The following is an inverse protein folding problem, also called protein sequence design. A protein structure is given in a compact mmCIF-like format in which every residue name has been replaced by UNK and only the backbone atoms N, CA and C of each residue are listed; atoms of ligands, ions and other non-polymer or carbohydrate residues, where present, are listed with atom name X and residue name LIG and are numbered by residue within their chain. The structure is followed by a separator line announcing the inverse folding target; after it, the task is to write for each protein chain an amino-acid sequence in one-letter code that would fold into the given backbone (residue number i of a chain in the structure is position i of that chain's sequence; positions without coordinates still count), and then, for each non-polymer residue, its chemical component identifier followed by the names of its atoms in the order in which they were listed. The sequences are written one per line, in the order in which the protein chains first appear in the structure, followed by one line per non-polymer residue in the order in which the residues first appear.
data_IF_592943907532
#
_entry.id   IF_592943907532
#
_cell.length_a   1.000
_cell.length_b   1.000
_cell.length_c   1.000
_cell.angle_alpha   90.00
_cell.angle_beta   90.00
_cell.angle_gamma   90.00
#
_symmetry.space_group_name_H-M   'P 1'
#
loop_
_entity.id
_entity.type
_entity.pdbx_description
1 polymer ?
#
# COMPACT_ATOMS: atom_id res chain seq x y z
N UNK A 1 -19.51 -15.50 -22.72
CA UNK A 1 -19.67 -15.26 -21.43
C UNK A 1 -18.25 -13.80 -21.49
N UNK A 2 -18.38 -12.74 -21.97
CA UNK A 2 -17.49 -11.68 -21.57
C UNK A 2 -16.94 -11.69 -19.76
N UNK A 3 -15.54 -12.64 -20.16
CA UNK A 3 -14.53 -12.56 -18.72
C UNK A 3 -14.45 -11.01 -18.56
N UNK A 4 -14.98 -10.34 -17.80
CA UNK A 4 -14.66 -8.72 -17.38
C UNK A 4 -12.98 -9.06 -16.59
N UNK A 5 -11.83 -8.30 -16.42
CA UNK A 5 -10.69 -8.57 -16.33
C UNK A 5 -10.86 -8.58 -14.96
N UNK A 6 -9.83 -9.29 -14.45
CA UNK A 6 -9.98 -9.23 -12.63
C UNK A 6 -9.13 -7.90 -12.00
N UNK A 7 -8.07 -7.43 -12.76
CA UNK A 7 -7.31 -6.31 -12.31
C UNK A 7 -7.95 -5.00 -11.77
N UNK A 8 -8.78 -4.40 -12.99
CA UNK A 8 -9.56 -3.28 -12.40
C UNK A 8 -10.47 -3.23 -11.11
N UNK A 9 -10.71 -4.71 -11.43
CA UNK A 9 -11.67 -4.14 -9.26
C UNK A 9 -10.61 -4.48 -8.57
N UNK A 10 -9.73 -5.28 -8.62
CA UNK A 10 -8.73 -5.58 -7.43
C UNK A 10 -7.99 -4.30 -7.01
N UNK A 11 -7.46 -3.34 -8.47
CA UNK A 11 -6.22 -2.03 -8.22
C UNK A 11 -7.08 -1.17 -7.42
N UNK A 12 -8.43 -1.02 -7.52
CA UNK A 12 -8.79 -0.31 -6.74
C UNK A 12 -8.37 0.39 -5.43
N UNK A 13 -8.33 -1.02 -4.23
CA UNK A 13 -8.09 -1.31 -3.04
C UNK A 13 -6.14 -0.55 -2.88
N UNK A 14 -5.32 -1.11 -3.30
CA UNK A 14 -4.36 -0.04 -3.05
C UNK A 14 -4.20 0.91 -3.64
N UNK A 15 -4.56 1.83 -4.55
CA UNK A 15 -4.82 2.86 -4.75
C UNK A 15 -5.43 4.14 -3.53
N UNK A 16 -6.34 3.43 -3.24
CA UNK A 16 -7.23 4.16 -2.07
C UNK A 16 -6.50 4.17 -0.89
N UNK A 17 -6.01 2.93 -0.46
CA UNK A 17 -5.24 3.10 0.54
C UNK A 17 -3.80 3.96 0.22
N UNK A 18 -3.23 4.11 -0.53
CA UNK A 18 -2.13 5.06 -0.75
C UNK A 18 -2.66 6.32 -0.83
N UNK A 19 -3.39 6.74 -1.16
CA UNK A 19 -4.21 8.20 -0.79
C UNK A 19 -4.73 8.54 0.29
N UNK A 20 -5.12 7.29 0.81
CA UNK A 20 -5.99 7.69 2.59
C UNK A 20 -4.92 7.88 3.67
N UNK A 21 -3.67 6.55 3.41
CA UNK A 21 -3.07 6.62 4.54
C UNK A 21 -1.88 8.04 5.05
N UNK A 22 -1.54 8.44 3.95
CA UNK A 22 -1.34 9.99 4.21
C UNK A 22 -2.04 11.00 5.57
N UNK A 23 -3.24 11.06 5.39
CA UNK A 23 -4.26 12.04 5.69
C UNK A 23 -4.28 11.25 6.97
N UNK A 24 -4.48 9.77 7.26
CA UNK A 24 -4.47 9.29 8.22
C UNK A 24 -3.35 9.53 9.42
N UNK A 25 -2.68 9.54 8.66
CA UNK A 25 -0.73 9.65 9.16
C UNK A 25 -0.69 10.82 9.73
N UNK A 26 -0.70 12.02 9.03
CA UNK A 26 -1.31 13.30 9.60
C UNK A 26 -2.43 13.30 10.46
N UNK A 27 -3.25 13.05 10.78
CA UNK A 27 -4.81 12.88 11.23
C UNK A 27 -3.99 12.49 12.88
N UNK A 28 -3.66 11.22 12.67
CA UNK A 28 -2.71 10.27 13.83
C UNK A 28 -1.58 11.03 14.82
N UNK A 29 -1.25 11.79 14.15
CA UNK A 29 0.18 12.79 14.46
C UNK A 29 -0.19 13.63 15.27
N UNK A 30 -1.21 14.43 14.76
CA UNK A 30 -1.39 15.46 15.38
C UNK A 30 -1.96 15.13 16.33
N UNK A 31 -3.39 14.00 16.75
CA UNK A 31 -3.93 13.55 17.39
C UNK A 31 -3.50 13.32 19.03
N UNK A 32 -1.88 12.37 18.40
CA UNK A 32 -1.04 11.89 19.27
C UNK A 32 -0.31 13.04 19.76
N UNK A 33 0.17 13.90 19.33
CA UNK A 33 0.96 15.12 19.26
C UNK A 33 0.14 15.85 20.49
N UNK A 34 -1.23 15.77 20.63
CA UNK A 34 -2.32 16.48 21.67
C UNK A 34 -2.57 15.83 22.53
N UNK A 35 -2.40 14.92 22.66
CA UNK A 35 -2.90 13.59 23.51
C UNK A 35 -4.19 13.17 23.84
N UNK A 36 -4.52 13.35 22.47
CA UNK A 36 -6.21 13.04 22.74
C UNK A 36 -6.49 11.20 22.05
N UNK A 37 -5.54 10.78 21.70
CA UNK A 37 -5.39 9.10 21.45
C UNK A 37 -4.07 8.90 21.99
N UNK A 38 -3.96 7.56 22.44
CA UNK A 38 -2.91 6.82 23.04
C UNK A 38 -2.06 6.63 21.63
N UNK A 39 -0.66 6.91 22.29
CA UNK A 39 0.64 6.42 21.42
C UNK A 39 0.28 5.29 20.35
N UNK A 40 -0.24 4.14 21.03
CA UNK A 40 -0.16 3.07 20.46
C UNK A 40 -1.11 3.33 19.18
N UNK A 41 -1.79 4.04 18.77
CA UNK A 41 -2.35 4.24 17.56
C UNK A 41 -0.95 4.71 16.07
N UNK A 42 0.12 4.80 16.60
CA UNK A 42 1.17 5.20 15.61
C UNK A 42 1.33 3.75 14.82
N UNK A 43 0.77 2.62 15.04
CA UNK A 43 1.18 0.89 14.71
C UNK A 43 -0.15 1.29 12.95
N UNK A 44 -0.98 2.17 13.58
CA UNK A 44 -1.78 1.97 11.96
C UNK A 44 -0.80 2.19 10.50
N UNK A 45 0.16 2.96 10.69
CA UNK A 45 0.06 3.82 9.61
C UNK A 45 1.40 2.27 9.07
N UNK A 46 2.18 1.62 9.40
CA UNK A 46 2.97 0.45 9.07
C UNK A 46 2.08 -0.63 8.63
N UNK A 47 1.06 -0.86 9.48
CA UNK A 47 -0.20 -2.33 8.95
C UNK A 47 -0.57 -1.42 7.85
N UNK A 48 -0.97 -0.08 8.04
CA UNK A 48 -2.04 0.24 6.91
C UNK A 48 -0.62 0.31 5.23
N UNK A 49 0.37 0.28 5.47
CA UNK A 49 1.42 0.35 3.86
C UNK A 49 1.68 -1.34 3.87
N UNK A 50 1.79 -2.06 4.72
CA UNK A 50 1.85 -3.18 4.41
C UNK A 50 0.67 -4.03 3.75
N UNK A 51 -0.73 -3.64 4.32
CA UNK A 51 -1.83 -3.60 3.79
C UNK A 51 -1.89 -3.21 2.28
N UNK A 52 -1.05 -1.96 2.04
CA UNK A 52 -1.00 -1.42 0.42
C UNK A 52 -0.33 -2.43 -0.48
N UNK A 53 1.29 -2.55 0.11
CA UNK A 53 2.02 -3.52 -0.71
C UNK A 53 1.55 -4.81 -0.84
N UNK A 54 0.37 -5.64 -0.21
CA UNK A 54 0.48 -6.76 -0.24
C UNK A 54 -0.86 -7.03 -1.18
N UNK A 55 -1.92 -5.90 -1.48
CA UNK A 55 -2.83 -5.50 -2.14
C UNK A 55 -2.54 -5.14 -3.27
N UNK A 56 -1.11 -4.31 -3.55
CA UNK A 56 -0.87 -4.14 -4.82
C UNK A 56 -0.01 -5.40 -5.47
N UNK A 57 0.78 -6.18 -4.68
CA UNK A 57 1.01 -7.59 -5.66
C UNK A 57 0.13 -8.39 -6.06
N UNK A 58 -1.32 -8.41 -4.99
CA UNK A 58 -2.06 -8.92 -5.67
C UNK A 58 -3.11 -8.68 -6.95
N UNK A 59 -2.88 -7.03 -7.00
CA UNK A 59 -3.17 -6.76 -8.56
C UNK A 59 -2.26 -6.21 -9.40
N UNK A 60 -1.40 -6.62 -9.08
CA UNK A 60 0.24 -6.99 -10.04
C UNK A 60 -0.18 -8.37 -10.74
N UNK A 61 -0.49 -9.38 -9.77
CA UNK A 61 -0.09 -10.34 -9.95
C UNK A 61 -1.59 -11.16 -10.85
N UNK A 62 -2.78 -10.06 -11.10
CA UNK A 62 -4.19 -10.29 -11.62
C UNK A 62 -4.16 -9.97 -12.97
N UNK A 63 -3.01 -8.35 -13.02
CA UNK A 63 -2.60 -7.62 -14.55
C UNK A 63 -2.09 -8.62 -15.47
N UNK A 64 -1.44 -9.61 -14.87
CA UNK A 64 -0.44 -10.34 -15.80
C UNK A 64 -1.28 -11.54 -16.48
N UNK A 65 -2.20 -11.88 -15.51
CA UNK A 65 -2.87 -13.40 -16.25
C UNK A 65 -3.80 -12.54 -17.68
N UNK A 66 -3.99 -10.94 -17.68
CA UNK A 66 -4.78 -10.68 -18.65
C UNK A 66 -4.37 -9.79 -19.94
N UNK A 67 -2.49 -10.14 -18.96
CA UNK A 67 -1.85 -8.54 -20.39
C UNK A 67 -1.80 -9.05 -21.92
N UNK A 68 -1.70 -10.13 -22.20
CA UNK A 68 -2.08 -10.50 -23.24
C UNK A 68 -2.83 -10.49 -24.02
N UNK A 69 -4.18 -10.62 -23.59
CA UNK A 69 -5.64 -9.64 -23.61
C UNK A 69 -5.55 -8.48 -24.69
N UNK A 70 -5.45 -7.41 -23.22
CA UNK A 70 -5.08 -6.07 -23.25
C UNK A 70 -3.94 -5.82 -23.96
N UNK A 71 -2.70 -6.15 -24.15
CA UNK A 71 -1.92 -5.84 -24.92
C UNK A 71 -1.79 -6.27 -26.85
N UNK A 72 -2.83 -6.98 -27.03
CA UNK A 72 -3.48 -7.11 -28.30
C UNK A 72 -4.40 -5.68 -28.97
N UNK A 73 -4.78 -4.77 -27.87
CA UNK A 73 -5.60 -4.09 -28.41
C UNK A 73 -5.04 -2.65 -27.76
N UNK A 74 -3.87 -3.13 -27.05
CA UNK A 74 -3.61 -0.97 -26.64
C UNK A 74 -1.77 -1.07 -26.73
N UNK A 75 -1.31 -2.60 -27.65
CA UNK A 75 0.03 -2.30 -27.69
C UNK A 75 0.82 -2.85 -26.53
N UNK A 76 1.52 -3.59 -26.71
CA UNK A 76 2.19 -4.46 -25.75
C UNK A 76 3.24 -3.63 -24.55
N UNK A 77 3.57 -2.56 -25.56
CA UNK A 77 4.67 -1.28 -24.72
C UNK A 77 4.03 -0.58 -23.95
N UNK A 78 2.60 -0.38 -24.08
CA UNK A 78 1.93 0.54 -23.41
C UNK A 78 1.13 -0.23 -21.76
N UNK A 79 1.30 -1.76 -22.30
CA UNK A 79 0.96 -2.50 -20.89
C UNK A 79 2.48 -2.83 -19.87
N UNK A 80 3.60 -2.70 -20.75
CA UNK A 80 4.72 -2.96 -20.20
C UNK A 80 5.01 -2.03 -19.22
N UNK A 81 4.89 -0.56 -19.77
CA UNK A 81 5.12 0.81 -19.11
C UNK A 81 4.19 0.56 -18.01
N UNK A 82 3.17 0.48 -17.74
CA UNK A 82 2.37 0.59 -16.95
C UNK A 82 2.72 -0.91 -15.64
N UNK A 83 2.83 -2.01 -16.04
CA UNK A 83 3.63 -2.88 -15.24
C UNK A 83 4.74 -2.37 -14.31
N UNK A 84 5.87 -1.98 -15.36
CA UNK A 84 6.89 -1.38 -14.49
C UNK A 84 6.88 -0.30 -13.73
N UNK A 85 5.70 0.35 -13.85
CA UNK A 85 5.57 1.44 -12.54
C UNK A 85 4.29 0.78 -12.04
N UNK A 86 3.37 -0.45 -11.95
CA UNK A 86 2.61 -1.03 -11.10
C UNK A 86 4.00 -1.68 -9.97
N UNK A 87 5.07 -1.98 -10.30
CA UNK A 87 6.04 -3.16 -10.10
C UNK A 87 6.90 -1.92 -8.81
N UNK A 88 6.77 -0.69 -9.52
CA UNK A 88 7.70 0.77 -9.07
C UNK A 88 6.82 0.84 -7.21
N UNK A 89 5.41 0.88 -7.81
CA UNK A 89 4.49 1.15 -6.97
C UNK A 89 4.37 0.30 -5.47
N UNK A 90 4.62 -0.75 -5.93
CA UNK A 90 4.60 -2.22 -5.22
C UNK A 90 5.93 -1.69 -4.28
N UNK A 91 6.95 -2.08 -4.74
CA UNK A 91 8.12 -1.83 -4.11
C UNK A 91 8.78 -1.06 -3.40
N UNK A 92 7.89 0.16 -3.64
CA UNK A 92 7.92 1.84 -2.61
C UNK A 92 7.05 1.22 -1.50
N UNK A 93 5.73 1.25 -1.82
CA UNK A 93 5.23 0.82 -0.91
C UNK A 93 5.65 -0.69 0.52
N UNK A 94 6.75 -1.30 -0.40
CA UNK A 94 7.14 -2.39 0.87
C UNK A 94 8.67 -1.69 1.57
N UNK A 95 9.04 -0.86 0.31
CA UNK A 95 10.36 -0.22 1.08
C UNK A 95 9.41 0.94 2.67
N UNK A 96 8.61 1.72 2.31
CA UNK A 96 7.91 2.68 3.30
C UNK A 96 7.60 1.76 4.54
N UNK A 97 6.37 0.45 4.22
CA UNK A 97 6.62 -0.42 4.96
C UNK A 97 7.37 -0.94 6.27
N UNK A 98 8.33 -0.93 5.72
CA UNK A 98 9.73 -1.58 6.27
C UNK A 98 10.35 -0.38 7.20
N UNK A 99 10.38 0.77 6.35
CA UNK A 99 10.98 2.04 7.30
C UNK A 99 10.20 2.18 8.12
N UNK A 100 8.36 2.51 8.16
CA UNK A 100 7.65 2.64 8.95
C UNK A 100 7.46 1.63 10.27
N UNK A 101 7.67 0.34 10.16
CA UNK A 101 7.64 -0.56 11.15
C UNK A 101 9.26 -0.51 11.97
N UNK A 102 10.07 -0.13 11.09
CA UNK A 102 11.66 0.34 11.96
C UNK A 102 11.55 1.49 12.50
N UNK A 103 10.79 2.83 12.44
CA UNK A 103 10.55 3.73 12.96
C UNK A 103 9.83 3.46 14.53
N UNK A 104 8.50 2.59 13.71
CA UNK A 104 7.17 2.49 15.15
C UNK A 104 8.12 1.73 15.80
N UNK A 105 9.24 0.67 15.93
CA UNK A 105 9.79 -0.08 16.88
C UNK A 105 10.44 0.65 17.62
N UNK A 106 11.38 1.28 17.07
CA UNK A 106 12.44 2.51 17.46
C UNK A 106 11.80 3.40 18.89
N UNK A 107 10.28 3.96 18.37
CA UNK A 107 9.79 4.77 19.12
C UNK A 107 8.81 3.93 19.82
N UNK A 108 8.61 3.12 19.93
CA UNK A 108 7.58 1.73 20.85
C UNK A 108 8.44 1.87 22.10
N UNK A 109 9.74 1.48 21.84
CA UNK A 109 11.10 1.51 22.63
C UNK A 109 11.64 2.34 23.95
N UNK A 110 11.40 3.48 22.96
CA UNK A 110 11.49 5.33 23.78
C UNK A 110 10.52 5.53 24.31
N UNK A 111 9.25 4.44 24.17
CA UNK A 111 8.24 5.53 25.29
C UNK A 111 7.72 4.42 25.73
N UNK A 112 8.57 3.10 26.33
CA UNK A 112 8.09 2.11 27.48
C UNK A 112 7.24 1.71 27.42
N UNK A 113 6.05 1.00 25.88
CA UNK A 113 5.05 0.48 25.19
C UNK A 113 5.71 -0.89 25.41
N UNK A 114 5.28 -1.51 26.21
CA UNK A 114 5.97 -3.31 26.35
C UNK A 114 4.89 -4.07 25.32
N UNK A 115 5.67 -4.30 24.28
CA UNK A 115 5.30 -5.20 22.95
C UNK A 115 4.96 -6.64 23.51
N UNK A 116 3.94 -6.71 24.36
CA UNK A 116 2.80 -8.15 24.42
C UNK A 116 2.88 -9.06 23.27
#
# INVERSE_FOLDING_TARGET
MTSLPLHPLVVHLPIALAVLLPIVALALAIAIARGAIARRWFWVVPIGLLLTAATGYAAMSTGELDEGKVGRLIGKKLVHEHEERAELFVWSAVGLAVAAFAVAFLAARSFGVTLI
#
